data_IF_152771351429
#
_entry.id   IF_152771351429
#
_cell.length_a   1.000
_cell.length_b   1.000
_cell.length_c   1.000
_cell.angle_alpha   90.00
_cell.angle_beta   90.00
_cell.angle_gamma   90.00
#
_symmetry.space_group_name_H-M   'P 1'
#
loop_
_entity.id
_entity.type
_entity.pdbx_description
1 polymer ?
#
# COMPACT_ATOMS: atom_id res chain seq x y z
N UNK A 1 27.38 -3.22 31.40
CA UNK A 1 27.03 -3.04 30.04
C UNK A 1 25.65 -3.47 29.19
N UNK A 2 24.65 -2.74 29.12
CA UNK A 2 23.75 -2.96 28.19
C UNK A 2 23.57 -3.07 26.92
N UNK A 3 22.99 -4.46 26.26
CA UNK A 3 23.41 -4.06 25.23
C UNK A 3 22.37 -3.51 24.44
N UNK A 4 22.47 -2.39 23.66
CA UNK A 4 20.85 -1.91 22.49
C UNK A 4 20.66 -2.97 21.68
N UNK A 5 19.39 -3.47 22.21
CA UNK A 5 19.07 -4.62 20.80
C UNK A 5 18.59 -3.43 20.25
N UNK A 6 19.51 -3.93 19.14
CA UNK A 6 19.63 -3.02 17.68
C UNK A 6 18.27 -3.29 16.97
N UNK A 7 16.80 -2.36 17.12
CA UNK A 7 15.83 -3.30 16.41
C UNK A 7 16.05 -3.15 15.29
N UNK A 8 16.30 -4.35 14.83
CA UNK A 8 15.42 -4.58 13.17
C UNK A 8 14.56 -3.95 12.58
N UNK A 9 14.44 -2.80 12.33
CA UNK A 9 12.94 -1.95 11.57
C UNK A 9 12.88 -2.89 10.47
N UNK A 10 11.33 -3.31 10.54
CA UNK A 10 10.74 -4.41 9.73
C UNK A 10 10.62 -3.33 8.27
N UNK A 11 10.95 -3.72 7.24
CA UNK A 11 10.43 -3.09 6.03
C UNK A 11 8.91 -3.05 5.51
N UNK A 12 8.54 -1.92 5.78
CA UNK A 12 6.73 -1.78 5.53
C UNK A 12 6.65 -2.09 4.07
N UNK A 13 5.84 -2.61 3.77
CA UNK A 13 5.23 -2.97 2.13
C UNK A 13 3.93 -1.93 2.15
N UNK A 14 3.71 -1.18 1.30
CA UNK A 14 2.64 -0.10 0.65
C UNK A 14 1.46 -1.11 0.94
N UNK A 15 0.56 -0.24 1.54
CA UNK A 15 -0.60 -0.84 2.26
C UNK A 15 -1.95 0.00 1.35
N UNK A 16 -2.98 -0.17 1.25
CA UNK A 16 -4.05 0.37 0.40
C UNK A 16 -3.71 1.90 0.02
N UNK A 17 -3.91 2.79 1.89
CA UNK A 17 -3.82 3.91 1.69
C UNK A 17 -2.30 4.51 1.00
N UNK A 18 -0.88 3.99 0.97
CA UNK A 18 -0.09 4.11 -0.10
C UNK A 18 -0.21 4.01 -1.55
N UNK A 19 -0.72 3.17 -1.16
CA UNK A 19 -1.34 2.77 -2.75
C UNK A 19 -2.68 3.61 -3.62
N UNK A 20 -3.33 3.91 -2.90
CA UNK A 20 -4.60 4.92 -2.81
C UNK A 20 -3.93 6.67 -3.65
N UNK A 21 -2.92 6.65 -2.45
CA UNK A 21 -2.03 8.32 -2.63
C UNK A 21 -1.22 7.72 -3.92
N UNK A 22 -0.41 7.27 -4.29
CA UNK A 22 0.06 6.91 -5.25
C UNK A 22 -0.81 7.17 -6.65
N UNK A 23 -1.98 6.24 -6.55
CA UNK A 23 -2.65 6.23 -7.55
C UNK A 23 -3.42 7.78 -8.08
N UNK A 24 -3.77 8.56 -7.48
CA UNK A 24 -3.95 9.56 -7.35
C UNK A 24 -2.93 10.47 -7.45
N UNK A 25 -1.67 10.46 -7.48
CA UNK A 25 -0.54 11.01 -7.75
C UNK A 25 -0.45 10.72 -9.69
N UNK A 26 -0.62 9.85 -9.56
CA UNK A 26 -0.39 9.16 -11.41
C UNK A 26 -1.80 9.77 -12.27
N UNK A 27 -2.90 9.60 -11.81
CA UNK A 27 -3.98 10.03 -12.05
C UNK A 27 -3.96 11.25 -13.16
N UNK A 28 -3.32 12.07 -11.85
CA UNK A 28 -2.87 14.01 -11.94
C UNK A 28 -2.19 13.98 -13.72
N UNK A 29 -1.41 13.02 -13.81
CA UNK A 29 -0.12 13.10 -14.49
C UNK A 29 -0.77 12.16 -15.67
N UNK A 30 -1.21 10.87 -15.61
CA UNK A 30 -1.18 10.02 -16.72
C UNK A 30 -3.07 10.34 -17.05
N UNK A 31 -3.90 10.51 -16.37
CA UNK A 31 -5.05 10.56 -17.14
C UNK A 31 -5.34 11.17 -18.16
N UNK A 32 -5.85 10.83 -19.17
CA UNK A 32 -6.32 11.52 -20.55
C UNK A 32 -5.05 11.82 -21.76
N UNK A 33 -4.07 11.25 -20.95
CA UNK A 33 -2.58 11.59 -21.62
C UNK A 33 -2.36 9.97 -22.27
N UNK A 34 -1.41 10.50 -23.18
CA UNK A 34 -1.29 9.31 -24.53
C UNK A 34 0.02 8.70 -23.74
N UNK A 35 0.85 7.70 -23.60
CA UNK A 35 1.60 7.09 -23.47
C UNK A 35 2.35 7.48 -24.79
N UNK A 36 3.09 8.37 -25.20
CA UNK A 36 4.17 8.29 -26.52
C UNK A 36 5.51 7.69 -26.69
N UNK A 37 6.00 6.72 -25.59
CA UNK A 37 6.99 5.48 -24.83
C UNK A 37 6.59 5.20 -24.26
N UNK A 38 7.50 3.47 -24.00
CA UNK A 38 7.30 3.09 -22.91
C UNK A 38 8.62 1.96 -23.44
N UNK A 39 8.91 1.60 -21.92
CA UNK A 39 10.51 0.79 -22.09
C UNK A 39 10.37 0.09 -20.58
N UNK A 40 10.84 -1.08 -21.03
CA UNK A 40 11.71 -1.68 -19.89
C UNK A 40 12.87 -2.32 -19.81
N UNK A 41 13.74 -2.07 -18.74
CA UNK A 41 14.65 -2.34 -18.90
C UNK A 41 15.16 -3.88 -18.02
N UNK A 42 14.46 -4.77 -18.05
CA UNK A 42 14.41 -6.35 -17.71
C UNK A 42 13.01 -7.05 -18.20
N UNK A 43 13.55 -8.10 -18.03
CA UNK A 43 12.28 -9.11 -18.87
C UNK A 43 11.23 -9.16 -17.46
N UNK A 44 11.36 -8.75 -16.50
CA UNK A 44 10.24 -9.26 -15.12
C UNK A 44 10.63 -8.66 -13.92
N UNK A 45 9.98 -8.78 -13.07
CA UNK A 45 10.13 -8.49 -11.57
C UNK A 45 9.91 -9.98 -10.84
N UNK A 46 8.50 -9.59 -10.03
CA UNK A 46 8.67 -11.09 -9.26
C UNK A 46 7.90 -11.83 -10.03
N UNK A 47 6.92 -11.63 -11.04
CA UNK A 47 6.79 -12.10 -12.47
C UNK A 47 7.04 -11.68 -13.58
N UNK A 48 7.49 -12.68 -14.61
CA UNK A 48 8.13 -11.99 -16.08
C UNK A 48 6.93 -10.76 -16.71
N UNK A 49 7.16 -9.87 -17.18
CA UNK A 49 6.43 -8.70 -17.78
C UNK A 49 5.85 -9.42 -19.04
N UNK A 50 4.30 -9.17 -19.25
CA UNK A 50 3.71 -9.80 -20.24
C UNK A 50 4.61 -9.56 -21.75
N UNK A 51 4.62 -10.30 -22.94
CA UNK A 51 5.04 -9.92 -23.99
C UNK A 51 4.90 -9.24 -24.64
N UNK A 52 5.90 -8.21 -25.37
CA UNK A 52 5.43 -6.80 -25.78
C UNK A 52 4.72 -6.07 -24.66
N UNK A 53 5.03 -5.92 -23.79
CA UNK A 53 4.58 -5.21 -22.83
C UNK A 53 4.67 -3.72 -23.12
N UNK A 54 6.01 -2.96 -23.42
CA UNK A 54 6.49 -1.82 -23.56
C UNK A 54 5.67 -0.95 -25.45
N UNK A 55 5.71 -2.15 -26.37
CA UNK A 55 4.82 -1.67 -27.59
C UNK A 55 3.65 -1.80 -27.49
N UNK A 56 2.83 -2.73 -26.72
CA UNK A 56 1.04 -2.46 -26.24
C UNK A 56 1.15 -1.47 -25.28
N UNK A 57 1.93 -1.10 -24.75
CA UNK A 57 1.61 0.38 -23.61
C UNK A 57 1.94 1.71 -24.74
N UNK A 58 2.81 1.58 -25.97
CA UNK A 58 2.99 2.82 -26.47
C UNK A 58 1.85 3.02 -27.66
N UNK A 59 1.37 4.68 -27.67
CA UNK A 59 0.39 4.50 -28.56
C UNK A 59 -0.77 4.77 -27.52
N UNK A 60 -1.03 3.98 -26.78
CA UNK A 60 -2.17 3.78 -25.56
C UNK A 60 -2.44 4.97 -24.95
N UNK A 61 -3.88 5.43 -24.76
CA UNK A 61 -4.67 6.58 -23.85
C UNK A 61 -4.46 6.09 -22.72
N UNK A 62 -4.39 6.11 -21.45
CA UNK A 62 -5.18 6.40 -20.47
C UNK A 62 -6.70 6.54 -20.03
N UNK A 63 -6.93 6.04 -19.68
CA UNK A 63 -8.84 7.08 -19.85
C UNK A 63 -9.11 6.73 -18.27
N UNK A 64 -8.40 5.94 -17.27
CA UNK A 64 -8.57 6.64 -15.73
C UNK A 64 -8.11 4.92 -14.97
N UNK A 65 -8.33 5.14 -13.75
CA UNK A 65 -7.91 4.33 -13.01
C UNK A 65 -8.67 3.63 -11.62
N UNK A 66 -8.45 2.01 -11.84
CA UNK A 66 -9.28 1.49 -10.45
C UNK A 66 -8.22 1.26 -9.58
N UNK A 67 -8.21 1.77 -8.26
CA UNK A 67 -7.69 0.62 -7.16
C UNK A 67 -8.37 -0.63 -6.76
N UNK A 68 -7.94 -1.79 -6.61
CA UNK A 68 -8.32 -3.15 -5.89
C UNK A 68 -7.47 -3.48 -4.96
N UNK A 69 -7.77 -3.40 -3.83
CA UNK A 69 -6.72 -3.98 -2.73
C UNK A 69 -5.69 -3.28 -2.85
N UNK A 70 -4.26 -3.60 -3.09
CA UNK A 70 -3.36 -3.17 -3.07
C UNK A 70 -2.31 -2.90 -4.17
N UNK A 71 -2.98 -3.31 -5.60
CA UNK A 71 -2.84 -3.43 -7.07
C UNK A 71 -3.61 -1.42 -7.35
N UNK A 72 -2.98 -0.92 -8.35
CA UNK A 72 -3.35 -0.22 -9.14
C UNK A 72 -3.78 -0.87 -10.75
N UNK A 73 -4.78 -0.34 -11.55
CA UNK A 73 -5.32 -0.77 -12.64
C UNK A 73 -5.31 0.53 -13.50
N UNK A 74 -4.48 0.85 -14.63
CA UNK A 74 -4.69 1.93 -15.44
C UNK A 74 -5.26 1.66 -16.48
N UNK A 75 -6.91 1.85 -17.21
CA UNK A 75 -7.27 1.16 -17.69
C UNK A 75 -6.96 2.40 -19.40
N UNK A 76 -6.84 1.64 -20.20
CA UNK A 76 -6.18 1.92 -21.66
C UNK A 76 -7.52 1.86 -23.01
N UNK A 77 -7.12 2.82 -23.91
CA UNK A 77 -8.20 3.11 -24.65
C UNK A 77 -7.80 2.00 -25.84
N UNK A 78 -6.94 0.91 -25.22
CA UNK A 78 -6.82 -0.22 -26.18
C UNK A 78 -7.77 -1.46 -25.39
N UNK A 79 -8.85 -1.18 -24.74
CA UNK A 79 -9.52 -2.25 -23.97
C UNK A 79 -8.60 -3.25 -22.64
N UNK A 80 -7.57 -2.77 -22.76
CA UNK A 80 -6.50 -3.17 -21.61
C UNK A 80 -6.47 -2.30 -20.64
N UNK A 81 -5.79 -3.22 -19.72
CA UNK A 81 -5.60 -2.74 -18.31
C UNK A 81 -4.42 -2.92 -17.80
N UNK A 82 -3.44 -1.55 -17.18
CA UNK A 82 -1.72 -2.16 -16.63
C UNK A 82 -2.24 -2.23 -15.53
N UNK A 83 -1.97 -3.36 -14.96
CA UNK A 83 -1.91 -3.81 -13.46
C UNK A 83 -0.53 -3.63 -12.92
N UNK A 84 -0.61 -2.68 -11.72
CA UNK A 84 0.75 -2.27 -11.40
C UNK A 84 0.39 -2.51 -9.20
N UNK A 85 1.45 -3.63 -9.00
CA UNK A 85 1.15 -4.10 -7.59
C UNK A 85 2.66 -3.43 -7.03
N UNK A 86 2.98 -2.60 -5.98
CA UNK A 86 4.53 -1.74 -5.70
C UNK A 86 4.85 -3.17 -4.66
N UNK A 87 4.42 -4.31 -4.44
CA UNK A 87 5.83 -4.76 -3.53
C UNK A 87 6.06 -4.22 -2.11
N UNK A 88 7.02 -4.25 -1.98
CA UNK A 88 7.57 -3.76 -0.79
C UNK A 88 8.41 -2.50 -0.55
N UNK A 89 8.97 -2.45 -1.64
CA UNK A 89 10.09 -1.08 -2.01
C UNK A 89 9.84 -0.81 -3.25
N UNK A 90 8.77 -1.13 -4.19
CA UNK A 90 8.22 -0.01 -5.11
C UNK A 90 7.48 1.36 -5.58
N UNK A 91 7.55 1.51 -6.17
CA UNK A 91 7.34 3.33 -6.29
C UNK A 91 7.44 4.08 -7.90
N UNK A 92 5.92 4.41 -8.02
CA UNK A 92 6.10 5.02 -9.08
C UNK A 92 6.67 6.83 -8.94
N UNK A 93 7.62 7.29 -9.76
CA UNK A 93 7.90 8.46 -9.86
C UNK A 93 8.10 9.16 -11.03
N UNK A 94 7.00 10.07 -10.95
CA UNK A 94 6.70 10.97 -12.00
C UNK A 94 7.60 12.72 -12.40
N UNK A 95 8.50 12.76 -13.42
CA UNK A 95 9.34 13.59 -13.54
C UNK A 95 8.57 14.41 -14.93
N UNK A 96 7.83 15.61 -14.74
CA UNK A 96 7.31 16.47 -15.69
C UNK A 96 8.72 17.07 -16.57
N UNK A 97 8.25 17.64 -17.57
CA UNK A 97 8.82 17.65 -18.81
C UNK A 97 9.73 19.24 -18.39
N UNK A 98 11.17 19.37 -18.71
CA UNK A 98 11.58 20.62 -18.54
C UNK A 98 12.01 20.28 -16.26
N UNK A 99 11.68 19.66 -15.87
CA UNK A 99 12.47 19.34 -14.26
C UNK A 99 13.49 19.43 -14.58
N UNK A 100 14.56 19.98 -13.51
CA UNK A 100 16.42 19.97 -13.57
C UNK A 100 16.61 18.95 -13.36
N UNK A 101 17.51 18.05 -12.90
CA UNK A 101 18.26 17.50 -12.23
C UNK A 101 17.96 17.46 -10.67
N UNK A 102 17.62 16.92 -9.85
CA UNK A 102 17.40 17.13 -8.74
C UNK A 102 19.11 16.43 -7.65
N UNK A 103 20.30 17.37 -6.96
CA UNK A 103 21.51 16.58 -6.44
C UNK A 103 20.42 15.17 -5.67
N UNK A 104 21.79 14.28 -5.97
CA UNK A 104 20.94 12.92 -4.84
C UNK A 104 21.57 13.46 -3.36
N UNK A 105 20.64 13.52 -2.25
CA UNK A 105 20.68 13.39 -1.22
C UNK A 105 20.91 12.58 -0.38
N UNK A 106 22.17 12.25 0.81
CA UNK A 106 22.76 10.76 0.88
C UNK A 106 22.12 9.87 1.53
N UNK A 107 22.21 8.58 1.72
CA UNK A 107 21.99 7.01 2.18
C UNK A 107 20.69 7.49 2.89
N UNK A 108 19.88 8.43 4.00
CA UNK A 108 18.61 8.41 4.38
C UNK A 108 18.33 9.64 3.91
N UNK A 109 18.12 9.79 2.45
CA UNK A 109 17.11 11.03 2.09
C UNK A 109 16.50 10.34 1.12
N UNK A 110 15.12 11.17 1.06
CA UNK A 110 13.86 10.97 0.18
C UNK A 110 14.72 10.80 -1.42
N UNK A 111 14.10 9.92 -2.19
CA UNK A 111 14.88 9.96 -3.89
C UNK A 111 14.47 11.40 -4.50
N UNK A 112 14.93 12.25 -5.06
CA UNK A 112 15.03 12.89 -6.33
C UNK A 112 16.13 12.82 -7.67
N UNK A 113 16.34 11.49 -7.86
CA UNK A 113 17.00 11.78 -9.30
C UNK A 113 16.21 11.96 -9.99
N UNK A 114 15.84 13.30 -10.60
CA UNK A 114 15.35 14.23 -11.55
C UNK A 114 16.58 13.95 -12.25
N UNK A 115 16.67 13.10 -13.47
CA UNK A 115 17.04 13.32 -14.73
C UNK A 115 16.40 13.66 -15.72
N UNK A 116 16.48 14.56 -16.58
CA UNK A 116 15.76 15.12 -17.80
C UNK A 116 15.50 13.94 -18.68
N UNK A 117 14.31 14.12 -19.59
CA UNK A 117 13.66 13.43 -20.46
C UNK A 117 14.65 11.85 -20.91
N UNK A 118 15.90 12.78 -21.06
CA UNK A 118 17.14 11.48 -22.40
C UNK A 118 17.99 11.23 -21.31
N UNK A 119 17.64 10.88 -19.81
CA UNK A 119 18.68 10.78 -18.91
C UNK A 119 18.91 8.83 -19.03
N UNK A 120 19.53 8.29 -18.77
CA UNK A 120 19.75 6.67 -18.37
C UNK A 120 18.75 6.32 -17.18
N UNK A 121 17.88 5.13 -17.23
CA UNK A 121 17.07 4.66 -16.30
C UNK A 121 17.99 4.76 -14.84
N UNK A 122 17.46 4.91 -14.05
CA UNK A 122 17.91 4.70 -12.47
C UNK A 122 18.11 2.59 -12.39
N UNK A 123 19.30 2.85 -11.63
CA UNK A 123 19.54 0.93 -11.55
C UNK A 123 18.30 -0.26 -11.32
N UNK A 124 17.36 0.62 -10.62
CA UNK A 124 16.04 0.18 -10.19
C UNK A 124 14.81 0.53 -10.61
N UNK A 125 14.83 1.19 -11.86
CA UNK A 125 13.49 1.43 -12.92
C UNK A 125 13.58 0.16 -13.97
N UNK A 126 12.44 0.06 -13.88
CA UNK A 126 12.10 -1.29 -14.44
C UNK A 126 10.90 -1.24 -15.93
N UNK A 127 10.47 -0.26 -15.45
CA UNK A 127 9.64 0.28 -16.20
C UNK A 127 9.39 1.62 -16.29
N UNK A 128 9.20 1.80 -17.77
CA UNK A 128 9.30 3.35 -18.00
C UNK A 128 8.20 3.97 -19.16
N UNK A 129 7.82 5.05 -18.55
CA UNK A 129 6.46 5.56 -19.57
C UNK A 129 6.73 7.05 -19.48
N UNK A 130 6.81 7.26 -21.15
CA UNK A 130 7.20 9.21 -21.33
C UNK A 130 5.32 9.42 -21.88
N UNK A 131 5.00 10.30 -21.41
CA UNK A 131 3.50 10.71 -21.82
C UNK A 131 3.71 11.71 -23.61
N UNK A 132 2.95 12.14 -23.93
CA UNK A 132 2.52 13.09 -25.36
C UNK A 132 2.77 14.37 -24.81
N UNK A 133 2.64 15.26 -23.23
CA UNK A 133 3.39 15.95 -23.03
C UNK A 133 4.56 16.13 -22.46
N UNK A 134 5.40 14.98 -22.79
CA UNK A 134 6.46 14.55 -21.96
C UNK A 134 7.15 14.40 -20.53
N UNK A 135 6.08 14.03 -19.94
CA UNK A 135 6.22 13.74 -18.57
C UNK A 135 6.97 12.19 -18.33
N UNK A 136 7.76 12.11 -17.85
CA UNK A 136 8.26 10.26 -17.75
C UNK A 136 7.99 10.14 -16.29
N UNK A 137 6.65 8.65 -16.29
CA UNK A 137 7.05 8.37 -15.06
C UNK A 137 7.73 6.98 -14.96
N UNK A 138 8.21 6.32 -13.87
CA UNK A 138 9.39 5.44 -14.04
C UNK A 138 8.57 4.58 -12.22
N UNK A 139 8.64 2.84 -12.74
CA UNK A 139 8.32 2.49 -11.91
C UNK A 139 10.17 1.86 -11.45
N UNK A 140 10.37 1.99 -10.11
CA UNK A 140 11.42 2.13 -9.59
C UNK A 140 10.79 0.60 -8.24
N UNK A 141 11.97 -0.50 -8.34
CA UNK A 141 11.68 -1.11 -6.99
C UNK A 141 13.12 -1.87 -6.70
N UNK A 142 13.42 -1.68 -5.66
CA UNK A 142 14.98 -2.20 -5.31
C UNK A 142 15.25 -3.75 -5.60
N UNK A 143 14.38 -3.88 -4.73
CA UNK A 143 14.04 -5.23 -4.12
C UNK A 143 13.13 -6.00 -5.55
N UNK A 144 12.71 -6.09 -6.07
CA UNK A 144 11.52 -6.54 -7.23
C UNK A 144 10.70 -7.69 -6.87
N UNK A 145 10.04 -6.84 -5.71
CA UNK A 145 8.76 -7.84 -5.18
C UNK A 145 7.63 -7.27 -6.22
N UNK A 146 7.47 -5.99 -6.60
CA UNK A 146 6.51 -5.59 -6.98
C UNK A 146 6.09 -6.45 -8.59
N UNK A 147 5.01 -5.94 -9.36
CA UNK A 147 5.07 -6.95 -10.18
C UNK A 147 3.78 -5.88 -11.23
N UNK A 148 4.80 -6.40 -12.65
CA UNK A 148 3.03 -5.44 -13.62
C UNK A 148 2.95 -6.77 -14.41
N UNK A 149 1.77 -6.10 -14.83
CA UNK A 149 0.90 -7.18 -15.83
C UNK A 149 -0.01 -6.29 -16.79
N UNK A 150 -0.17 -6.68 -18.09
CA UNK A 150 -1.16 -6.34 -18.96
C UNK A 150 -2.35 -7.28 -19.26
N UNK A 151 -3.46 -7.02 -18.84
CA UNK A 151 -5.05 -7.59 -18.95
C UNK A 151 -6.18 -7.01 -19.63
N UNK A 152 -7.21 -7.38 -20.12
CA UNK A 152 -8.09 -7.63 -20.84
C UNK A 152 -9.33 -6.59 -19.76
N UNK A 153 -9.10 -5.58 -20.10
CA UNK A 153 -10.41 -4.21 -18.69
C UNK A 153 -12.08 -5.11 -18.19
N UNK A 154 -12.18 -5.89 -19.22
CA UNK A 154 -13.30 -6.38 -19.32
C UNK A 154 -13.27 -7.89 -18.50
N UNK A 155 -12.26 -8.15 -18.33
CA UNK A 155 -11.60 -9.73 -17.11
C UNK A 155 -10.87 -8.66 -16.07
N UNK A 156 -11.27 -7.74 -15.42
CA UNK A 156 -10.20 -7.60 -14.19
C UNK A 156 -10.70 -8.20 -12.85
N UNK A 157 -11.49 -8.16 -12.91
CA UNK A 157 -12.02 -8.63 -11.23
C UNK A 157 -11.80 -10.40 -11.29
N UNK A 158 -11.75 -11.02 -12.92
CA UNK A 158 -11.25 -12.68 -12.86
C UNK A 158 -10.01 -12.90 -13.02
N UNK A 159 -8.46 -11.35 -13.04
CA UNK A 159 -7.58 -12.48 -13.24
C UNK A 159 -7.15 -12.63 -11.74
N UNK A 160 -5.82 -13.42 -11.96
CA UNK A 160 -5.74 -14.70 -11.06
C UNK A 160 -5.34 -13.73 -9.58
N UNK A 161 -4.53 -12.11 -9.91
CA UNK A 161 -4.03 -11.66 -8.71
C UNK A 161 -5.11 -10.82 -8.44
N UNK A 162 -6.30 -10.97 -8.84
CA UNK A 162 -7.57 -10.16 -8.20
C UNK A 162 -8.67 -10.66 -7.92
N UNK A 163 -9.28 -12.02 -8.77
CA UNK A 163 -10.59 -12.97 -8.03
C UNK A 163 -10.25 -13.15 -6.66
N UNK A 164 -9.12 -13.48 -6.40
CA UNK A 164 -9.43 -14.12 -4.41
C UNK A 164 -9.71 -13.12 -3.78
N UNK A 165 -9.40 -11.64 -3.56
CA UNK A 165 -9.34 -10.42 -3.34
C UNK A 165 -10.61 -10.64 -2.12
N UNK A 166 -10.89 -9.95 -1.09
CA UNK A 166 -11.81 -10.04 -0.80
C UNK A 166 -12.61 -8.68 -0.62
N UNK A 167 -13.73 -8.07 0.20
CA UNK A 167 -14.41 -7.07 -0.15
C UNK A 167 -13.44 -5.79 -0.21
N UNK A 168 -13.64 -4.59 -0.78
CA UNK A 168 -12.85 -2.97 -0.67
C UNK A 168 -13.35 -2.45 0.54
N UNK A 169 -12.65 -2.41 1.60
CA UNK A 169 -12.91 -2.04 3.23
C UNK A 169 -13.50 -0.35 2.99
N UNK A 170 -13.11 0.10 1.96
CA UNK A 170 -13.94 1.70 1.87
C UNK A 170 -15.28 1.45 1.44
N UNK A 171 -15.60 0.63 0.20
CA UNK A 171 -16.47 0.52 -0.32
C UNK A 171 -18.45 0.27 0.65
N UNK A 172 -19.17 0.65 0.29
CA UNK A 172 -20.38 0.58 1.07
C UNK A 172 -20.82 -1.12 1.30
N UNK A 173 -20.67 -1.75 0.10
CA UNK A 173 -20.57 -3.29 0.55
C UNK A 173 -20.30 -3.71 1.56
N UNK A 174 -18.58 -2.96 2.19
CA UNK A 174 -18.10 -3.82 3.26
C UNK A 174 -18.78 -3.88 4.50
N UNK A 175 -19.82 -4.29 5.33
CA UNK A 175 -20.51 -4.24 6.09
C UNK A 175 -20.51 -5.25 7.44
N UNK A 176 -20.71 -4.90 9.05
CA UNK A 176 -20.53 -5.84 9.55
C UNK A 176 -20.97 -7.11 9.62
N UNK A 177 -21.98 -7.30 8.61
CA UNK A 177 -22.56 -8.79 8.39
C UNK A 177 -21.40 -9.42 7.45
N UNK A 178 -20.99 -8.59 6.54
CA UNK A 178 -20.15 -9.10 5.31
C UNK A 178 -18.72 -9.65 6.28
N UNK A 179 -17.99 -8.94 7.19
CA UNK A 179 -17.10 -8.87 7.98
C UNK A 179 -17.52 -10.43 8.94
N UNK A 180 -18.08 -10.32 9.27
CA UNK A 180 -19.08 -11.51 10.36
C UNK A 180 -18.94 -12.67 10.04
N UNK A 181 -19.57 -12.58 8.69
CA UNK A 181 -19.56 -14.16 7.85
C UNK A 181 -17.68 -14.44 7.20
N UNK A 182 -17.15 -13.91 6.74
CA UNK A 182 -15.89 -13.70 6.11
C UNK A 182 -14.82 -14.24 7.45
N UNK A 183 -15.20 -14.44 8.36
CA UNK A 183 -14.78 -14.28 10.19
C UNK A 183 -15.08 -15.82 10.60
N UNK A 184 -16.36 -16.69 10.51
CA UNK A 184 -17.55 -17.27 10.68
C UNK A 184 -16.28 -18.38 10.36
N UNK A 185 -16.01 -19.24 11.86
CA UNK A 185 -15.36 -20.57 12.02
C UNK A 185 -13.67 -20.04 12.11
N UNK A 186 -13.39 -19.23 11.67
CA UNK A 186 -11.73 -18.71 11.85
C UNK A 186 -11.20 -18.92 13.31
N UNK A 187 -10.19 -20.14 13.82
CA UNK A 187 -9.72 -20.08 15.31
C UNK A 187 -8.65 -19.24 14.78
N UNK A 188 -8.24 -18.64 14.05
CA UNK A 188 -6.91 -17.98 14.16
C UNK A 188 -6.94 -16.86 14.57
N UNK A 189 -5.81 -15.86 15.24
CA UNK A 189 -5.88 -14.57 15.81
C UNK A 189 -6.32 -13.33 14.76
N UNK A 190 -7.52 -12.51 15.36
CA UNK A 190 -8.56 -11.64 14.76
C UNK A 190 -7.19 -10.76 13.52
N UNK A 191 -6.14 -10.72 13.99
CA UNK A 191 -4.83 -9.84 13.36
C UNK A 191 -4.57 -10.51 12.09
N UNK A 192 -4.39 -11.94 12.16
CA UNK A 192 -3.49 -12.65 11.43
C UNK A 192 -4.97 -13.10 9.50
N UNK A 193 -6.43 -12.94 10.78
CA UNK A 193 -7.70 -12.64 9.74
C UNK A 193 -7.71 -11.75 8.70
N UNK A 194 -7.62 -10.68 9.75
CA UNK A 194 -7.15 -9.03 8.85
C UNK A 194 -6.26 -9.19 8.01
N UNK A 195 -5.05 -9.54 8.00
CA UNK A 195 -3.82 -9.86 7.13
C UNK A 195 -4.17 -10.49 5.87
N UNK A 196 -4.97 -11.74 6.04
CA UNK A 196 -5.78 -12.21 4.65
C UNK A 196 -6.42 -11.03 3.97
N UNK A 197 -5.79 -11.12 2.33
CA UNK A 197 -6.41 -10.47 1.23
C UNK A 197 -8.05 -11.11 1.05
N UNK A 198 -8.13 -12.17 1.31
CA UNK A 198 -9.54 -12.81 0.70
C UNK A 198 -10.57 -12.74 2.39
N UNK A 199 -10.10 -12.06 3.32
CA UNK A 199 -10.99 -11.28 4.03
C UNK A 199 -11.54 -10.31 4.70
N UNK A 200 -10.38 -9.28 3.60
CA UNK A 200 -10.94 -8.01 3.81
C UNK A 200 -9.68 -7.75 2.74
N UNK A 201 -9.66 -7.03 1.55
CA UNK A 201 -8.70 -6.47 0.34
C UNK A 201 -8.07 -4.98 1.24
N UNK A 202 -6.60 -5.20 0.97
CA UNK A 202 -5.57 -3.89 0.90
C UNK A 202 -4.97 -3.67 2.20
N UNK A 203 -6.02 -4.57 3.72
CA UNK A 203 -4.95 -4.38 4.77
C UNK A 203 -3.88 -4.88 5.18
N UNK A 204 -3.03 -4.29 5.89
CA UNK A 204 -1.68 -5.11 5.90
C UNK A 204 -1.20 -4.63 7.40
N UNK A 205 -0.32 -4.71 7.97
CA UNK A 205 0.41 -4.68 9.37
C UNK A 205 -0.05 -3.63 10.38
N UNK A 206 0.62 -2.08 9.59
CA UNK A 206 0.14 -0.90 10.66
C UNK A 206 -1.52 -0.93 10.55
N UNK A 207 -2.57 -0.63 9.28
CA UNK A 207 -4.07 -0.65 9.36
C UNK A 207 -4.62 -1.67 10.53
N UNK A 208 -4.04 -3.10 10.39
CA UNK A 208 -5.19 -3.65 11.31
C UNK A 208 -4.46 -3.57 12.57
N UNK A 209 -3.54 -3.18 12.87
CA UNK A 209 -2.92 -2.42 14.73
C UNK A 209 -3.77 -1.66 14.76
N UNK A 210 -3.73 -0.60 14.40
CA UNK A 210 -4.61 0.92 14.63
C UNK A 210 -6.35 0.65 14.13
N UNK A 211 -6.46 -0.35 13.69
CA UNK A 211 -8.06 -0.32 13.59
C UNK A 211 -8.13 -1.43 14.58
N UNK A 212 -7.60 -1.98 14.86
CA UNK A 212 -7.80 -2.73 16.58
C UNK A 212 -7.91 -2.73 17.48
N UNK A 213 -6.98 -1.27 17.85
CA UNK A 213 -6.61 -0.43 18.37
C UNK A 213 -7.99 0.60 19.01
N UNK A 214 -8.14 1.16 18.36
CA UNK A 214 -9.90 1.96 17.70
C UNK A 214 -10.88 1.06 18.10
N UNK A 215 -10.81 -0.16 17.88
CA UNK A 215 -11.77 -1.00 17.97
C UNK A 215 -11.82 -1.47 19.22
N UNK A 216 -10.94 -1.38 20.65
CA UNK A 216 -10.47 -1.87 21.22
C UNK A 216 -10.73 -3.48 21.61
N UNK A 217 -10.12 -4.06 20.35
CA UNK A 217 -9.85 -5.21 20.21
C UNK A 217 -8.73 -5.95 20.47
N UNK A 218 -7.98 -6.64 21.14
CA UNK A 218 -6.89 -7.41 21.50
C UNK A 218 -6.42 -8.61 20.23
N UNK A 219 -5.31 -8.05 19.51
CA UNK A 219 -5.32 -8.72 18.14
C UNK A 219 -4.84 -10.27 18.57
N UNK A 220 -5.20 -10.98 19.60
CA UNK A 220 -4.66 -12.12 20.04
C UNK A 220 -6.03 -12.86 19.86
N UNK A 221 -7.23 -12.35 20.11
CA UNK A 221 -8.61 -13.08 20.24
C UNK A 221 -8.53 -13.10 18.88
N UNK A 222 -9.34 -14.37 18.98
CA UNK A 222 -9.54 -15.97 18.19
C UNK A 222 -10.39 -15.13 16.89
N UNK A 223 -10.41 -15.13 15.67
CA UNK A 223 -11.60 -14.38 15.08
C UNK A 223 -12.81 -14.86 14.92
N UNK A 224 -13.30 -15.91 15.12
CA UNK A 224 -14.64 -16.41 15.42
C UNK A 224 -15.19 -15.75 16.46
N UNK A 225 -14.72 -15.08 17.47
CA UNK A 225 -15.22 -14.29 18.44
C UNK A 225 -15.91 -13.05 18.44
N UNK A 226 -15.17 -12.79 16.51
CA UNK A 226 -15.51 -11.21 16.53
C UNK A 226 -16.90 -10.62 16.01
N UNK A 227 -17.46 -12.10 14.86
CA UNK A 227 -19.01 -11.67 14.64
C UNK A 227 -20.04 -10.95 15.58
N UNK A 228 -20.94 -9.96 15.05
CA UNK A 228 -21.53 -9.26 15.94
C UNK A 228 -20.99 -8.31 16.44
N UNK A 229 -21.43 -7.59 17.62
CA UNK A 229 -21.35 -6.24 17.92
C UNK A 229 -19.56 -5.84 18.02
N UNK A 230 -18.64 -6.66 17.62
CA UNK A 230 -17.59 -6.26 17.77
C UNK A 230 -17.15 -6.17 16.28
N UNK A 231 -17.80 -6.99 15.20
CA UNK A 231 -17.93 -6.61 13.68
C UNK A 231 -18.34 -5.20 13.51
N UNK A 232 -18.90 -4.77 14.45
CA UNK A 232 -19.80 -3.68 14.27
C UNK A 232 -19.40 -2.20 14.64
N UNK A 233 -18.67 -2.75 15.68
CA UNK A 233 -17.20 -1.40 16.33
C UNK A 233 -16.09 -1.72 15.30
N UNK A 234 -15.71 -2.63 14.64
CA UNK A 234 -14.16 -2.79 13.78
C UNK A 234 -14.12 -2.55 12.54
N UNK A 235 -15.29 -2.57 12.13
CA UNK A 235 -15.82 -2.00 10.39
C UNK A 235 -15.42 -0.52 10.18
N UNK A 236 -16.21 0.45 10.83
CA UNK A 236 -16.19 1.65 11.28
C UNK A 236 -14.80 2.18 11.39
N UNK A 237 -14.11 1.32 12.32
CA UNK A 237 -12.43 1.84 13.07
C UNK A 237 -11.50 1.41 11.87
N UNK A 238 -11.67 0.45 11.03
CA UNK A 238 -11.59 0.14 10.12
C UNK A 238 -11.28 0.95 8.43
N UNK A 239 -12.43 1.87 8.29
CA UNK A 239 -12.68 2.61 7.24
C UNK A 239 -12.22 3.86 7.80
N UNK A 240 -12.23 4.44 9.42
CA UNK A 240 -11.59 5.97 9.63
C UNK A 240 -10.01 5.90 9.36
N UNK A 241 -9.64 4.41 9.93
CA UNK A 241 -8.40 4.43 10.14
C UNK A 241 -7.54 4.93 8.75
N UNK A 242 -8.05 3.99 7.52
CA UNK A 242 -8.03 4.19 6.07
C UNK A 242 -7.84 5.78 5.79
N UNK A 243 -9.06 6.04 6.16
CA UNK A 243 -9.63 7.20 5.59
C UNK A 243 -9.13 8.36 6.03
N UNK A 244 -8.54 8.68 7.04
CA UNK A 244 -7.42 9.15 7.60
C UNK A 244 -6.33 9.24 7.40
N UNK A 245 -5.44 7.83 6.78
CA UNK A 245 -4.21 7.55 6.13
C UNK A 245 -4.19 8.00 4.66
N UNK A 246 -4.74 7.98 3.88
CA UNK A 246 -5.41 8.52 2.92
C UNK A 246 -5.68 9.97 2.55
N UNK A 247 -6.06 10.87 3.79
CA UNK A 247 -6.17 11.98 3.76
C UNK A 247 -4.48 12.98 4.16
N UNK A 248 -3.66 11.88 5.19
CA UNK A 248 -2.52 12.16 5.63
C UNK A 248 -1.37 11.40 4.22
N UNK A 249 -1.81 11.57 3.18
CA UNK A 249 -0.85 11.08 2.22
C UNK A 249 -0.13 9.84 2.45
N UNK A 250 -0.78 8.68 3.01
CA UNK A 250 0.14 7.89 3.62
C UNK A 250 0.92 7.78 4.76
N UNK A 251 1.63 6.57 5.10
CA UNK A 251 2.84 6.19 6.22
C UNK A 251 4.08 6.48 5.07
N UNK A 252 4.87 7.49 5.41
CA UNK A 252 6.59 7.03 5.11
C UNK A 252 7.72 6.79 5.84
N UNK A 253 7.06 5.86 6.46
CA UNK A 253 7.99 4.41 7.04
C UNK A 253 9.18 3.82 5.65
N UNK A 254 10.21 4.78 5.52
CA UNK A 254 11.33 4.67 5.23
C UNK A 254 11.38 4.23 3.63
N UNK A 255 10.78 3.52 3.03
CA UNK A 255 10.96 3.56 1.49
C UNK A 255 9.67 4.26 0.20
N UNK A 256 8.42 4.91 1.27
CA UNK A 256 7.48 5.14 0.39
C UNK A 256 7.61 6.85 0.18
N UNK A 257 7.40 7.12 -1.17
CA UNK A 257 7.15 8.56 -1.50
C UNK A 257 6.06 8.33 -1.96
N UNK A 258 5.67 9.71 -2.16
CA UNK A 258 4.21 10.26 -3.26
C UNK A 258 4.74 10.11 -4.54
N UNK A 259 4.22 10.11 -5.68
CA UNK A 259 4.45 10.40 -6.80
C UNK A 259 5.08 11.70 -7.70
N UNK A 260 4.83 12.44 -6.19
CA UNK A 260 5.12 14.14 -6.35
C UNK A 260 6.36 13.91 -5.71
N UNK A 261 7.12 13.34 -5.09
CA UNK A 261 8.24 12.97 -4.18
C UNK A 261 7.79 13.41 -2.64
N UNK A 262 6.85 14.41 -2.13
CA UNK A 262 6.21 14.11 -0.89
C UNK A 262 6.16 12.94 -0.03
N UNK A 263 6.46 13.18 0.80
CA UNK A 263 6.42 11.90 2.24
C UNK A 263 4.64 11.88 2.91
N UNK A 264 4.21 11.35 2.82
CA UNK A 264 3.09 10.95 3.81
C UNK A 264 3.50 11.02 5.32
N UNK A 265 2.60 11.45 5.83
CA UNK A 265 2.23 11.86 7.33
C UNK A 265 1.64 10.91 8.82
N UNK A 266 0.98 10.09 7.81
CA UNK A 266 0.17 9.15 8.95
C UNK A 266 0.75 8.99 10.32
N UNK A 267 2.38 8.76 10.28
CA UNK A 267 3.15 7.98 11.29
C UNK A 267 3.00 8.35 12.67
N UNK A 268 2.82 10.13 12.19
CA UNK A 268 2.82 11.17 13.11
C UNK A 268 1.52 10.82 13.81
N UNK A 269 0.52 10.08 13.51
CA UNK A 269 -0.71 9.56 14.20
C UNK A 269 -0.90 8.20 14.85
N UNK A 270 -0.02 7.40 14.61
CA UNK A 270 -0.03 6.01 14.90
C UNK A 270 -0.22 6.20 16.65
N UNK A 271 -1.26 5.07 17.00
CA UNK A 271 -1.76 5.12 18.57
C UNK A 271 -1.02 4.02 19.00
N UNK A 272 -0.77 3.06 18.23
CA UNK A 272 0.03 2.07 18.77
C UNK A 272 1.16 1.48 17.87
N UNK A 273 1.19 1.24 16.62
CA UNK A 273 2.25 0.83 16.06
C UNK A 273 3.22 1.43 15.84
N UNK A 274 4.23 0.53 15.91
CA UNK A 274 6.15 1.03 16.64
C UNK A 274 6.11 1.97 17.64
N UNK A 275 5.25 1.68 18.43
CA UNK A 275 5.01 2.26 20.10
C UNK A 275 5.45 1.64 21.22
N UNK A 276 6.21 0.22 21.32
CA UNK A 276 6.64 -0.36 22.15
C UNK A 276 7.22 0.51 23.02
N UNK A 277 6.64 0.23 24.58
CA UNK A 277 6.46 0.97 25.46
C UNK A 277 6.09 2.47 25.63
N UNK A 278 5.73 2.78 24.84
CA UNK A 278 5.29 4.60 24.71
C UNK A 278 3.87 4.08 25.11
N UNK A 279 3.04 5.10 25.73
CA UNK A 279 1.53 5.39 26.99
C UNK A 279 0.60 5.16 25.92
N UNK A 280 -0.06 4.69 25.65
CA UNK A 280 -1.43 4.57 24.54
C UNK A 280 -2.17 5.57 24.73
N UNK A 281 -2.88 6.26 23.85
CA UNK A 281 -3.91 7.54 24.17
C UNK A 281 -4.75 7.32 24.70
N UNK A 282 -5.25 6.35 24.95
CA UNK A 282 -6.69 5.87 25.44
C UNK A 282 -6.52 5.11 27.36
N UNK A 283 -5.91 5.19 27.51
CA UNK A 283 -5.20 4.59 28.96
C UNK A 283 -6.17 6.05 29.78
N UNK A 284 -6.85 5.77 30.75
CA UNK A 284 -6.95 6.60 31.57
C UNK A 284 -6.22 6.39 32.74
N UNK A 285 -5.31 7.52 32.64
CA UNK A 285 -3.91 7.68 33.93
C UNK A 285 -3.40 6.86 33.50
N UNK A 286 -2.57 6.97 34.80
CA UNK A 286 -1.21 6.25 35.23
C UNK A 286 -2.16 4.70 36.14
N UNK A 287 -0.97 3.85 35.87
CA UNK A 287 -0.49 3.50 35.19
C UNK A 287 -0.70 3.02 33.80
N UNK A 288 -0.16 3.41 32.81
CA UNK A 288 -0.49 2.88 31.23
C UNK A 288 0.53 1.58 31.24
N UNK A 289 0.58 0.41 31.16
CA UNK A 289 1.26 -0.73 30.72
C UNK A 289 2.26 0.02 29.93
N UNK A 290 1.95 0.85 29.01
CA UNK A 290 2.70 0.99 27.64
C UNK A 290 2.41 0.23 26.75
N UNK A 291 2.45 0.63 25.35
CA UNK A 291 1.92 -0.47 24.21
C UNK A 291 2.91 -1.81 24.12
N UNK A 292 2.45 -2.42 23.93
CA UNK A 292 3.36 -4.31 24.46
C UNK A 292 3.23 -4.91 22.41
N UNK A 293 4.28 -5.58 22.44
CA UNK A 293 4.64 -5.84 20.82
C UNK A 293 5.15 -7.56 21.46
N UNK A 294 4.40 -7.79 20.18
CA UNK A 294 4.58 -9.36 19.77
C UNK A 294 4.61 -9.77 18.68
N UNK A 295 4.69 -11.04 18.53
CA UNK A 295 5.34 -11.71 17.01
C UNK A 295 4.09 -12.63 16.48
N UNK A 296 3.30 -12.07 15.91
CA UNK A 296 2.15 -13.00 15.20
C UNK A 296 2.51 -13.41 13.43
N UNK A 297 2.14 -14.47 13.16
CA UNK A 297 1.82 -14.85 11.77
C UNK A 297 3.54 -13.99 10.92
N UNK A 298 4.86 -13.69 11.87
CA UNK A 298 6.38 -13.70 11.28
C UNK A 298 6.56 -12.17 11.26
N UNK A 299 5.04 -11.52 11.84
CA UNK A 299 5.28 -9.92 12.04
C UNK A 299 4.96 -8.93 13.22
N UNK A 300 6.04 -8.32 13.94
CA UNK A 300 5.37 -7.13 14.66
C UNK A 300 4.06 -7.07 15.13
N UNK A 301 3.58 -7.22 16.55
CA UNK A 301 2.02 -6.77 16.61
C UNK A 301 2.22 -6.09 17.58
N UNK A 302 1.96 -4.40 17.50
CA UNK A 302 1.46 -3.52 19.06
C UNK A 302 0.05 -3.32 19.10
N UNK A 303 0.31 -3.19 20.61
CA UNK A 303 -1.23 -3.39 21.48
C UNK A 303 -1.28 -2.92 22.60
N UNK A 304 -2.30 -2.18 22.81
CA UNK A 304 -2.18 -1.69 24.50
C UNK A 304 -3.01 -3.15 25.15
N UNK A 305 -2.63 -3.36 26.49
CA UNK A 305 -2.92 -4.57 26.94
C UNK A 305 -4.26 -4.42 27.69
N UNK A 306 -4.62 -2.61 28.43
CA UNK A 306 -5.23 -2.66 29.04
C UNK A 306 -6.57 -2.48 28.30
N UNK A 307 -6.12 -1.73 27.48
CA UNK A 307 -7.37 -0.52 26.35
C UNK A 307 -8.16 -1.85 25.39
N UNK A 308 -7.28 -3.44 24.96
CA UNK A 308 -7.54 -4.11 23.58
C UNK A 308 -7.64 -5.52 24.44
N UNK A 309 -9.46 -5.32 24.61
CA UNK A 309 -9.94 -6.83 25.22
C UNK A 309 -10.22 -8.00 24.35
#
# INVERSE_FOLDING_TARGET
LARAAASGKQAIMPELPEVETVMRGLRAVLEGRRIARAATTRAGLRWPFPDNLASRLAGARVLGFRRRGKYMLARLDTDESLLIHLGMSGRMVARPAGTPPVPRLGPHGAFSDARGHNAPPDAHEHLILETDDGTRIGFVDPRRFGSVDLLPTAGEDGHRLLAGLGPEPLDDAFTPAILSAALAGKRTPIKAALLDQRVVAGLGNIYVAEALFRAGLSPRRSAHTVPGRRAARLVPAIRAVLEEAIGAGGSSLRDYVRADGELGRFQDRFSVYDREGAPCPLCPGPPCPGVARLVQSARSTFWCPRTQR
#
